data_IF_480064395110
#
_entry.id   IF_480064395110
#
_cell.length_a   1.000
_cell.length_b   1.000
_cell.length_c   1.000
_cell.angle_alpha   90.00
_cell.angle_beta   90.00
_cell.angle_gamma   90.00
#
_symmetry.space_group_name_H-M   'P 1'
#
loop_
_entity.id
_entity.type
_entity.pdbx_description
1 polymer ?
#
# COMPACT_ATOMS: atom_id res chain seq x y z
N UNK A 1 -9.75 -5.54 -17.65
CA UNK A 1 -11.14 -5.76 -17.49
C UNK A 1 -11.84 -6.81 -17.21
N UNK A 2 -12.95 -6.29 -16.05
CA UNK A 2 -13.61 -7.48 -15.34
C UNK A 2 -15.09 -7.60 -16.73
N UNK A 3 -15.11 -9.16 -17.21
CA UNK A 3 -15.91 -9.48 -17.92
C UNK A 3 -17.73 -8.91 -17.54
N UNK A 4 -18.12 -8.11 -18.76
CA UNK A 4 -19.44 -7.96 -18.45
C UNK A 4 -20.46 -9.25 -18.32
N UNK A 5 -20.13 -10.45 -18.66
CA UNK A 5 -20.85 -11.64 -18.37
C UNK A 5 -19.52 -12.80 -17.52
N UNK A 6 -19.83 -13.67 -16.77
CA UNK A 6 -18.90 -14.83 -16.26
C UNK A 6 -18.96 -15.46 -17.23
N UNK A 7 -17.39 -16.20 -17.60
CA UNK A 7 -17.57 -16.92 -18.51
C UNK A 7 -17.94 -18.64 -18.18
N UNK A 8 -18.79 -19.34 -19.33
CA UNK A 8 -19.51 -20.15 -18.82
C UNK A 8 -18.40 -21.28 -19.69
N UNK A 9 -17.31 -21.86 -18.86
CA UNK A 9 -16.29 -22.89 -19.29
C UNK A 9 -17.35 -24.16 -19.03
N UNK A 10 -17.45 -25.10 -20.27
CA UNK A 10 -18.16 -26.83 -19.56
C UNK A 10 -18.01 -27.20 -18.36
N UNK A 11 -18.93 -27.61 -17.38
CA UNK A 11 -18.78 -28.18 -16.25
C UNK A 11 -18.93 -27.22 -15.11
N UNK A 12 -18.66 -25.61 -15.79
CA UNK A 12 -18.31 -24.87 -14.21
C UNK A 12 -20.25 -24.22 -14.13
N UNK A 13 -20.08 -24.67 -12.59
CA UNK A 13 -21.74 -24.10 -12.09
C UNK A 13 -21.68 -22.39 -11.96
N UNK A 14 -22.54 -22.05 -12.28
CA UNK A 14 -22.63 -20.32 -11.92
C UNK A 14 -23.75 -20.41 -11.06
N UNK A 15 -23.31 -19.29 -10.21
CA UNK A 15 -24.62 -19.56 -8.77
C UNK A 15 -25.50 -18.66 -9.24
N UNK A 16 -26.45 -19.02 -8.78
CA UNK A 16 -27.51 -17.55 -8.91
C UNK A 16 -27.13 -16.22 -8.48
N UNK A 17 -26.64 -15.92 -7.56
CA UNK A 17 -26.24 -14.79 -6.69
C UNK A 17 -24.65 -14.99 -6.34
N UNK A 18 -23.44 -14.10 -6.91
CA UNK A 18 -22.05 -14.08 -7.08
C UNK A 18 -21.57 -12.68 -6.19
N UNK A 19 -21.20 -12.26 -4.99
CA UNK A 19 -20.37 -11.33 -4.61
C UNK A 19 -19.40 -11.43 -4.98
N UNK A 20 -18.41 -10.66 -5.08
CA UNK A 20 -17.11 -10.72 -5.61
C UNK A 20 -16.34 -9.64 -4.88
N UNK A 21 -15.28 -9.61 -4.37
CA UNK A 21 -14.37 -8.72 -3.42
C UNK A 21 -13.44 -8.50 -4.07
N UNK A 22 -12.37 -7.33 -4.29
CA UNK A 22 -11.46 -7.20 -5.29
C UNK A 22 -10.81 -6.10 -4.81
N UNK A 23 -9.36 -5.18 -4.96
CA UNK A 23 -8.98 -4.38 -4.72
C UNK A 23 -8.85 -3.58 -6.66
N UNK A 24 -9.30 -2.37 -6.67
CA UNK A 24 -9.14 -1.84 -7.97
C UNK A 24 -7.83 -0.92 -8.07
N UNK A 25 -6.67 -1.06 -8.98
CA UNK A 25 -5.69 -0.67 -9.20
C UNK A 25 -5.23 0.32 -9.76
N UNK A 26 -4.30 0.73 -10.37
CA UNK A 26 -3.88 1.84 -10.88
C UNK A 26 -2.57 1.05 -11.18
N UNK A 27 -1.81 0.94 -12.65
CA UNK A 27 -0.49 0.51 -12.77
C UNK A 27 0.58 1.24 -12.67
N UNK A 28 1.79 1.38 -12.60
CA UNK A 28 2.60 2.45 -12.53
C UNK A 28 2.98 3.28 -13.46
N UNK A 29 2.80 2.49 -14.72
CA UNK A 29 3.15 3.12 -16.12
C UNK A 29 2.19 3.96 -16.22
N UNK A 30 0.65 3.44 -15.80
CA UNK A 30 -1.14 4.19 -16.04
C UNK A 30 -0.64 5.68 -15.02
N UNK A 31 -0.33 5.41 -14.09
CA UNK A 31 -0.02 6.77 -12.65
C UNK A 31 1.22 7.29 -13.28
N UNK A 32 2.23 6.95 -13.51
CA UNK A 32 3.15 8.42 -14.51
C UNK A 32 2.57 8.80 -15.43
N UNK A 33 1.85 7.87 -16.37
CA UNK A 33 0.66 9.01 -17.86
C UNK A 33 0.20 9.69 -17.37
N UNK A 34 -1.10 9.75 -16.29
CA UNK A 34 -1.96 10.21 -15.77
C UNK A 34 -1.11 11.75 -15.09
N UNK A 35 -0.20 11.66 -14.71
CA UNK A 35 0.36 12.47 -13.61
C UNK A 35 1.12 13.39 -14.58
N UNK A 36 1.96 12.83 -15.60
CA UNK A 36 2.31 13.47 -17.15
C UNK A 36 1.31 14.62 -17.73
N UNK A 37 0.16 14.02 -18.00
CA UNK A 37 -1.15 14.96 -18.39
C UNK A 37 -2.01 15.63 -17.42
N UNK A 38 -1.59 15.33 -16.24
CA UNK A 38 -2.43 16.94 -15.26
C UNK A 38 -0.92 17.31 -15.39
N UNK A 39 0.20 17.57 -15.63
CA UNK A 39 1.13 18.58 -15.50
C UNK A 39 1.41 19.33 -16.63
N UNK A 40 1.27 19.09 -18.05
CA UNK A 40 0.65 19.47 -19.24
C UNK A 40 -0.61 20.31 -18.86
N UNK A 41 -1.44 19.75 -17.96
CA UNK A 41 -2.39 20.71 -17.89
C UNK A 41 -2.63 21.85 -16.82
N UNK A 42 -1.85 22.00 -16.34
CA UNK A 42 -1.39 22.72 -15.15
C UNK A 42 -2.03 22.38 -14.08
N UNK A 43 -2.77 21.18 -13.95
CA UNK A 43 -2.99 20.51 -12.35
C UNK A 43 -2.63 20.43 -11.91
N UNK A 44 -2.59 19.71 -10.15
CA UNK A 44 -1.89 18.82 -9.10
C UNK A 44 -1.94 17.30 -9.41
N UNK A 45 -0.62 17.02 -9.57
CA UNK A 45 -0.18 15.36 -9.54
C UNK A 45 -0.95 14.49 -8.58
N UNK A 46 -1.04 13.49 -8.64
CA UNK A 46 -1.61 12.44 -7.56
C UNK A 46 -0.17 12.19 -6.64
N UNK A 47 -0.25 11.98 -5.79
CA UNK A 47 0.79 11.80 -4.44
C UNK A 47 1.33 10.22 -4.56
N UNK A 48 0.25 9.33 -4.67
CA UNK A 48 0.33 8.07 -5.55
C UNK A 48 -0.52 7.41 -6.00
N UNK A 49 -0.52 6.03 -6.50
CA UNK A 49 -1.20 5.43 -7.17
C UNK A 49 -2.61 5.27 -6.69
N UNK A 50 -2.82 4.91 -5.53
CA UNK A 50 -4.14 4.29 -4.63
C UNK A 50 -4.89 5.60 -4.55
N UNK A 51 -4.34 6.93 -4.27
CA UNK A 51 -5.13 8.28 -4.46
C UNK A 51 -5.62 8.22 -6.04
N UNK A 52 -4.97 8.10 -6.99
CA UNK A 52 -5.04 8.27 -8.47
C UNK A 52 -6.30 7.00 -8.82
N UNK A 53 -6.22 5.95 -8.07
CA UNK A 53 -7.24 5.16 -8.51
C UNK A 53 -8.27 5.32 -7.89
N UNK A 54 -8.62 5.70 -6.44
CA UNK A 54 -9.78 5.99 -6.20
C UNK A 54 -10.64 7.33 -6.24
N UNK A 55 -9.84 8.37 -7.35
CA UNK A 55 -10.66 9.54 -7.74
C UNK A 55 -10.75 9.10 -8.99
N UNK A 56 -9.83 8.32 -9.89
CA UNK A 56 -10.55 7.59 -11.10
C UNK A 56 -11.44 7.00 -11.11
N UNK A 57 -12.13 5.98 -10.29
CA UNK A 57 -12.95 5.34 -9.64
C UNK A 57 -14.47 6.18 -9.53
N UNK A 58 -14.06 7.27 -8.82
CA UNK A 58 -15.00 8.32 -8.51
C UNK A 58 -15.47 9.27 -9.53
N UNK A 59 -15.68 8.97 -10.35
CA UNK A 59 -16.41 9.98 -11.69
C UNK A 59 -17.49 9.98 -11.76
N UNK A 60 -18.63 11.40 -12.31
CA UNK A 60 -19.62 11.46 -12.39
C UNK A 60 -20.25 10.60 -13.80
N UNK A 61 -18.58 10.98 -14.79
CA UNK A 61 -18.85 10.40 -16.17
C UNK A 61 -17.97 9.03 -16.18
N UNK A 62 -18.91 8.15 -16.39
CA UNK A 62 -17.99 6.41 -16.16
C UNK A 62 -16.78 7.07 -17.84
N UNK A 63 -16.77 7.60 -18.43
CA UNK A 63 -15.86 7.49 -19.74
C UNK A 63 -14.56 8.01 -19.00
N UNK A 64 -14.66 8.84 -17.93
CA UNK A 64 -13.59 9.54 -17.69
C UNK A 64 -12.60 8.26 -16.89
N UNK A 65 -13.73 7.68 -15.94
CA UNK A 65 -13.12 5.98 -15.42
C UNK A 65 -12.78 5.00 -16.42
N UNK A 66 -12.82 5.56 -17.51
CA UNK A 66 -13.08 4.27 -18.85
C UNK A 66 -11.41 4.71 -18.81
N UNK A 67 -11.15 5.80 -19.26
CA UNK A 67 -10.10 6.79 -19.96
C UNK A 67 -8.73 6.07 -18.99
N UNK A 68 -8.86 5.78 -17.56
CA UNK A 68 -7.76 5.85 -16.78
C UNK A 68 -7.67 4.39 -16.29
N UNK A 69 -8.11 3.28 -17.36
CA UNK A 69 -7.33 2.00 -17.52
C UNK A 69 -7.19 1.23 -16.26
N UNK A 70 -7.89 1.63 -15.49
CA UNK A 70 -8.06 0.84 -13.98
C UNK A 70 -7.89 -0.83 -14.10
N UNK A 71 -7.48 -1.43 -12.97
CA UNK A 71 -7.69 -2.67 -13.00
C UNK A 71 -8.11 -3.10 -11.58
N UNK A 72 -8.47 -4.25 -11.88
CA UNK A 72 -8.17 -5.14 -10.26
C UNK A 72 -8.57 -6.23 -10.09
N UNK A 73 -7.93 -6.98 -9.12
CA UNK A 73 -7.93 -8.24 -8.45
C UNK A 73 -9.21 -8.65 -7.83
N UNK A 74 -9.72 -9.58 -7.79
CA UNK A 74 -10.11 -10.46 -7.16
C UNK A 74 -9.40 -11.07 -6.07
N UNK A 75 -10.04 -10.91 -4.26
CA UNK A 75 -9.11 -11.76 -3.61
C UNK A 75 -10.07 -12.40 -2.58
N UNK A 76 -11.58 -12.53 -2.67
CA UNK A 76 -12.72 -12.86 -1.96
C UNK A 76 -13.70 -12.86 -2.68
N UNK A 77 -14.80 -13.91 -2.52
CA UNK A 77 -15.85 -14.16 -2.79
C UNK A 77 -17.02 -14.74 -1.82
N UNK A 78 -18.28 -14.47 -2.32
CA UNK A 78 -19.33 -15.31 -1.46
C UNK A 78 -20.83 -15.54 -2.32
N UNK A 79 -20.71 -16.59 -2.21
CA UNK A 79 -21.81 -17.26 -3.35
C UNK A 79 -23.15 -17.95 -2.64
N UNK A 80 -24.41 -17.49 -4.07
CA UNK A 80 -25.10 -18.58 -3.10
C UNK A 80 -24.91 -20.29 -2.96
N UNK A 81 -25.67 -20.74 -1.79
CA UNK A 81 -25.39 -22.63 -1.70
C UNK A 81 -24.87 -23.34 -3.11
N UNK A 82 -24.74 -22.94 -3.95
CA UNK A 82 -25.13 -24.02 -5.07
C UNK A 82 -23.09 -24.60 -5.52
N UNK A 83 -22.36 -23.87 -4.83
CA UNK A 83 -21.08 -24.02 -5.00
C UNK A 83 -20.49 -25.14 -4.04
N UNK A 84 -19.56 -26.54 -4.07
CA UNK A 84 -18.96 -26.90 -3.49
C UNK A 84 -17.46 -26.95 -3.19
N UNK A 85 -17.21 -25.76 -2.46
CA UNK A 85 -16.48 -25.41 -2.55
C UNK A 85 -15.43 -25.05 -1.14
N UNK A 86 -14.43 -25.64 -0.62
CA UNK A 86 -14.44 -25.74 0.72
C UNK A 86 -13.25 -24.91 1.59
N UNK A 87 -12.34 -24.06 0.43
CA UNK A 87 -11.14 -23.71 0.41
C UNK A 87 -11.20 -22.30 0.21
N UNK A 88 -10.49 -21.31 0.49
CA UNK A 88 -9.94 -19.99 -0.77
C UNK A 88 -9.50 -20.37 -1.86
N UNK A 89 -8.33 -21.17 -1.62
CA UNK A 89 -7.52 -21.19 -2.34
C UNK A 89 -8.62 -21.67 -3.92
N UNK A 90 -9.85 -22.56 -3.37
CA UNK A 90 -10.33 -23.24 -4.90
C UNK A 90 -11.30 -22.24 -5.50
N UNK A 91 -11.65 -21.15 -4.16
CA UNK A 91 -12.83 -20.27 -4.98
C UNK A 91 -11.52 -19.24 -5.50
N UNK A 92 -10.18 -19.00 -5.50
CA UNK A 92 -9.82 -17.88 -6.71
C UNK A 92 -9.19 -19.01 -7.99
N UNK A 93 -9.53 -20.02 -7.48
CA UNK A 93 -9.54 -21.01 -8.71
C UNK A 93 -10.60 -20.79 -9.56
N UNK A 94 -11.84 -21.12 -9.21
CA UNK A 94 -12.98 -20.79 -9.49
C UNK A 94 -13.51 -19.77 -10.34
N UNK A 95 -12.98 -18.27 -9.36
CA UNK A 95 -13.15 -17.22 -10.13
C UNK A 95 -12.22 -16.74 -11.08
N UNK A 96 -11.35 -17.65 -11.42
CA UNK A 96 -10.54 -17.07 -12.74
C UNK A 96 -11.16 -18.24 -13.83
N UNK A 97 -11.69 -19.43 -13.32
CA UNK A 97 -12.63 -19.92 -14.36
C UNK A 97 -13.69 -19.30 -15.09
N UNK A 98 -14.01 -18.84 -14.43
CA UNK A 98 -15.57 -17.77 -14.24
C UNK A 98 -14.87 -16.55 -14.95
N UNK A 99 -13.70 -16.37 -15.47
CA UNK A 99 -13.57 -14.90 -16.19
C UNK A 99 -12.72 -13.64 -15.53
N UNK A 100 -12.54 -13.68 -14.07
CA UNK A 100 -12.23 -12.55 -13.13
C UNK A 100 -10.98 -13.01 -13.07
N UNK A 101 -9.96 -11.88 -12.86
CA UNK A 101 -8.83 -11.67 -12.59
C UNK A 101 -8.38 -11.94 -10.99
N UNK A 102 -7.20 -12.44 -10.38
CA UNK A 102 -6.87 -12.55 -9.46
C UNK A 102 -5.88 -12.34 -9.39
N UNK A 103 -4.56 -12.36 -8.31
CA UNK A 103 -3.44 -12.29 -8.42
C UNK A 103 -2.51 -13.21 -8.82
N UNK A 104 -1.92 -13.16 -10.27
CA UNK A 104 -0.83 -14.30 -10.54
C UNK A 104 -0.02 -14.57 -9.14
N UNK A 105 0.34 -14.19 -8.46
CA UNK A 105 1.17 -14.27 -6.91
C UNK A 105 1.23 -14.82 -6.37
N UNK A 106 -0.49 -15.33 -6.12
CA UNK A 106 -1.20 -15.93 -4.94
C UNK A 106 -0.17 -17.61 -4.80
N UNK A 107 0.19 -17.84 -3.48
CA UNK A 107 0.33 -19.16 -3.30
C UNK A 107 0.13 -19.79 -1.82
N UNK A 108 -0.44 -21.11 -1.77
CA UNK A 108 -0.55 -21.92 -0.49
C UNK A 108 0.43 -22.07 0.17
N UNK A 109 0.73 -22.04 1.02
CA UNK A 109 1.83 -22.80 2.01
C UNK A 109 1.16 -23.55 3.36
N UNK A 110 1.47 -24.76 3.50
CA UNK A 110 1.84 -25.22 4.30
C UNK A 110 2.78 -25.53 5.84
N UNK A 111 3.34 -24.65 5.80
CA UNK A 111 3.75 -24.49 6.78
C UNK A 111 4.36 -22.74 7.10
N UNK A 112 4.47 -22.67 8.80
CA UNK A 112 5.13 -20.79 8.76
C UNK A 112 6.56 -21.13 8.12
N UNK A 113 7.21 -21.96 8.30
CA UNK A 113 8.31 -21.76 7.09
C UNK A 113 8.11 -21.72 5.73
N UNK A 114 7.30 -21.90 5.18
CA UNK A 114 6.77 -21.61 3.58
C UNK A 114 6.13 -20.33 3.43
N UNK A 115 5.89 -19.88 4.69
CA UNK A 115 5.17 -18.55 4.50
C UNK A 115 5.95 -17.62 5.08
N UNK A 116 7.18 -17.53 5.91
CA UNK A 116 8.08 -17.09 6.06
C UNK A 116 9.24 -17.05 4.47
N UNK A 117 9.62 -17.59 3.90
CA UNK A 117 10.58 -17.73 2.37
C UNK A 117 9.36 -17.13 1.73
N UNK A 118 8.44 -17.41 1.81
CA UNK A 118 7.72 -16.41 0.66
C UNK A 118 7.41 -14.88 1.02
N UNK A 119 7.24 -14.12 2.05
CA UNK A 119 7.30 -13.10 2.30
C UNK A 119 8.98 -12.69 2.23
N UNK A 120 10.15 -12.93 2.24
CA UNK A 120 11.52 -13.02 1.99
C UNK A 120 11.18 -12.75 0.62
N UNK A 121 11.35 -13.51 -0.02
CA UNK A 121 11.12 -13.34 -1.59
C UNK A 121 10.31 -12.47 -2.28
N UNK A 122 9.34 -11.71 -1.72
CA UNK A 122 8.72 -10.68 -2.04
C UNK A 122 9.09 -9.56 -1.49
N UNK A 123 10.03 -9.45 -0.25
CA UNK A 123 10.45 -8.38 0.20
C UNK A 123 11.51 -7.07 -0.93
N UNK A 124 12.03 -7.86 -2.07
CA UNK A 124 12.96 -7.71 -3.48
C UNK A 124 11.99 -7.44 -4.25
N UNK A 125 11.22 -8.66 -4.73
CA UNK A 125 10.52 -8.74 -5.53
C UNK A 125 9.63 -7.83 -6.30
N UNK A 126 8.85 -7.19 -5.06
CA UNK A 126 7.53 -6.45 -5.20
C UNK A 126 7.92 -5.01 -5.76
N UNK A 127 9.46 -4.77 -5.86
CA UNK A 127 9.55 -3.52 -6.82
C UNK A 127 9.72 -3.85 -8.49
N UNK A 128 9.55 -4.98 -8.78
CA UNK A 128 10.01 -4.95 -9.95
C UNK A 128 8.04 -5.25 -10.83
N UNK A 129 7.06 -5.63 -9.48
CA UNK A 129 5.78 -5.32 -9.90
C UNK A 129 5.44 -4.59 -10.85
N UNK A 130 4.50 -3.88 -11.56
CA UNK A 130 3.94 -3.85 -12.23
C UNK A 130 2.61 -2.43 -11.47
N UNK A 131 2.78 -3.13 -10.54
CA UNK A 131 1.82 -1.88 -9.44
C UNK A 131 2.61 -2.04 -8.28
N UNK A 132 1.89 -1.50 -7.15
CA UNK A 132 2.50 -0.97 -6.00
C UNK A 132 1.62 -1.83 -5.13
N UNK A 133 2.72 -2.13 -3.93
CA UNK A 133 2.00 -3.53 -2.86
C UNK A 133 2.86 -3.11 -1.46
N UNK A 134 2.00 -3.02 -0.11
CA UNK A 134 2.71 -2.75 0.86
C UNK A 134 2.85 -3.99 1.84
N UNK A 135 2.65 -4.84 1.23
CA UNK A 135 2.62 -6.16 2.21
C UNK A 135 2.20 -6.93 0.94
N UNK A 136 1.60 -8.44 2.13
CA UNK A 136 1.06 -9.56 1.80
C UNK A 136 0.00 -10.04 2.68
N UNK A 137 -0.99 -10.22 2.29
CA UNK A 137 -2.23 -10.82 3.41
C UNK A 137 -2.43 -12.30 3.13
N UNK A 138 -1.81 -13.00 5.02
CA UNK A 138 -1.90 -14.47 4.85
C UNK A 138 -3.09 -14.54 5.11
N UNK A 139 -3.67 -15.88 4.82
CA UNK A 139 -5.29 -16.19 5.29
C UNK A 139 -5.22 -17.51 5.35
N UNK A 140 -5.79 -18.69 6.60
CA UNK A 140 -5.97 -19.49 6.74
C UNK A 140 -6.62 -19.72 5.58
N UNK A 141 -6.77 -21.03 4.93
CA UNK A 141 -7.33 -21.11 3.78
C UNK A 141 -8.49 -21.87 3.46
N UNK A 142 -8.68 -22.67 4.75
CA UNK A 142 -10.01 -23.42 4.41
C UNK A 142 -11.33 -22.80 5.58
N UNK A 143 -12.55 -22.97 4.67
CA UNK A 143 -13.30 -22.02 5.22
C UNK A 143 -13.93 -22.37 6.83
N UNK A 144 -14.19 -23.97 6.83
CA UNK A 144 -14.24 -24.44 8.35
C UNK A 144 -13.46 -23.73 8.64
N UNK A 145 -12.55 -23.74 9.02
CA UNK A 145 -11.29 -23.02 10.20
C UNK A 145 -12.18 -21.26 10.05
N UNK A 146 -12.07 -20.75 9.11
CA UNK A 146 -12.55 -19.23 9.14
C UNK A 146 -13.58 -19.22 9.71
N UNK A 147 -14.88 -19.91 9.85
CA UNK A 147 -15.69 -19.81 10.57
C UNK A 147 -15.50 -19.54 11.56
N UNK A 148 -15.17 -20.98 12.06
CA UNK A 148 -14.46 -21.59 14.07
C UNK A 148 -13.93 -20.55 14.36
N UNK A 149 -12.90 -19.29 13.76
CA UNK A 149 -12.04 -18.53 14.48
C UNK A 149 -12.60 -17.24 14.18
N UNK A 150 -13.90 -17.00 13.12
CA UNK A 150 -14.88 -15.80 13.50
C UNK A 150 -13.79 -14.50 13.09
N UNK A 151 -14.69 -13.28 13.64
CA UNK A 151 -13.89 -12.00 13.38
C UNK A 151 -14.21 -11.12 15.09
N UNK A 152 -13.66 -9.75 14.80
CA UNK A 152 -13.60 -9.37 16.07
C UNK A 152 -14.56 -7.76 15.33
N UNK A 153 -14.84 -6.94 16.41
CA UNK A 153 -15.61 -5.62 15.63
C UNK A 153 -14.99 -5.02 14.32
N UNK A 154 -13.75 -5.27 13.72
CA UNK A 154 -12.81 -4.97 13.06
C UNK A 154 -12.20 -5.48 12.20
N UNK A 155 -11.90 -6.20 12.68
CA UNK A 155 -10.95 -7.40 11.42
C UNK A 155 -11.48 -8.87 11.76
N UNK A 156 -11.06 -10.08 10.46
CA UNK A 156 -10.90 -11.28 11.30
C UNK A 156 -10.40 -11.61 11.60
N UNK A 157 -10.19 -12.80 12.40
CA UNK A 157 -9.25 -13.83 13.11
C UNK A 157 -8.51 -14.34 12.45
N UNK A 158 -9.10 -14.98 10.89
CA UNK A 158 -7.71 -15.76 10.30
C UNK A 158 -7.16 -15.21 9.03
N UNK A 159 -7.29 -13.80 9.14
CA UNK A 159 -6.15 -13.05 8.26
C UNK A 159 -5.36 -11.84 8.79
N UNK A 160 -4.52 -12.01 8.35
CA UNK A 160 -3.29 -10.74 8.63
C UNK A 160 -2.81 -10.17 7.63
N UNK A 161 -2.79 -9.03 7.48
CA UNK A 161 -2.05 -8.52 6.41
C UNK A 161 0.01 -8.22 7.17
N UNK A 162 0.39 -8.61 6.23
CA UNK A 162 1.80 -8.55 6.84
C UNK A 162 2.26 -7.53 6.46
N UNK A 163 3.04 -6.21 6.57
CA UNK A 163 3.44 -5.00 6.05
C UNK A 163 4.80 -5.49 5.79
N UNK A 164 5.09 -5.01 4.59
CA UNK A 164 6.75 -4.65 4.53
C UNK A 164 7.61 -3.79 5.15
N UNK A 165 8.60 -3.71 5.21
CA UNK A 165 9.23 -2.63 5.90
C UNK A 165 9.08 -1.24 5.07
N UNK A 166 8.83 -0.06 5.32
CA UNK A 166 8.65 1.04 4.58
C UNK A 166 9.57 1.13 3.36
N UNK A 167 10.27 1.78 2.51
CA UNK A 167 11.49 2.12 1.38
C UNK A 167 12.11 3.15 2.60
N UNK A 168 13.33 3.14 3.41
CA UNK A 168 14.05 4.40 4.08
C UNK A 168 15.15 4.67 3.08
N UNK A 169 14.86 5.91 2.82
CA UNK A 169 15.83 6.71 2.04
C UNK A 169 16.97 7.74 3.12
N UNK A 170 18.13 8.10 2.73
CA UNK A 170 18.96 8.79 3.53
C UNK A 170 19.30 10.33 2.67
N UNK A 171 19.04 10.96 3.69
CA UNK A 171 18.93 12.47 3.49
C UNK A 171 19.44 13.39 4.56
N UNK A 172 19.76 14.73 4.22
CA UNK A 172 20.83 15.63 4.83
C UNK A 172 19.31 16.30 5.85
N UNK A 173 19.15 16.77 7.32
CA UNK A 173 18.49 17.90 7.89
C UNK A 173 19.07 19.03 7.26
N UNK A 174 18.61 19.58 6.33
CA UNK A 174 18.78 21.59 6.23
C UNK A 174 18.95 22.18 7.26
N UNK A 175 16.82 22.06 7.89
CA UNK A 175 17.01 23.29 9.24
C UNK A 175 15.68 22.35 10.01
N UNK A 176 15.50 23.04 10.98
CA UNK A 176 14.17 22.74 11.42
C UNK A 176 12.94 23.80 11.57
N UNK A 177 11.93 23.92 11.33
CA UNK A 177 11.08 25.10 11.86
C UNK A 177 10.04 24.39 11.97
N UNK A 178 9.81 25.11 12.91
CA UNK A 178 8.06 25.29 14.50
C UNK A 178 6.84 25.77 13.41
N UNK A 179 5.60 24.82 13.23
CA UNK A 179 4.85 24.75 12.58
C UNK A 179 3.49 25.01 13.93
N UNK A 180 2.94 25.63 13.69
CA UNK A 180 1.76 26.19 14.80
C UNK A 180 0.07 25.52 14.41
N UNK A 181 0.08 24.42 15.11
CA UNK A 181 -1.46 23.91 14.70
C UNK A 181 -2.63 24.95 15.06
N UNK A 182 -3.87 24.59 14.53
CA UNK A 182 -5.10 24.62 15.08
C UNK A 182 -5.50 25.07 16.25
N UNK A 183 -4.93 24.70 17.00
CA UNK A 183 -5.02 24.53 18.49
C UNK A 183 -4.25 24.91 19.39
N UNK A 184 -2.91 25.46 18.88
CA UNK A 184 -1.74 26.19 18.88
C UNK A 184 -0.66 25.26 19.27
N UNK A 185 -0.79 24.48 19.11
CA UNK A 185 0.02 23.11 19.53
C UNK A 185 1.20 23.52 18.40
N UNK A 186 2.66 23.77 19.02
CA UNK A 186 4.03 23.92 18.00
C UNK A 186 4.23 22.26 17.84
N UNK A 187 4.35 22.18 16.12
CA UNK A 187 5.20 21.18 15.89
C UNK A 187 6.48 21.47 15.20
N UNK A 188 7.46 20.21 15.36
CA UNK A 188 8.93 21.02 14.49
C UNK A 188 8.72 20.00 13.39
N UNK A 189 9.33 20.58 12.28
CA UNK A 189 9.31 20.06 11.12
C UNK A 189 10.62 20.29 10.72
N UNK A 190 11.30 18.97 10.44
CA UNK A 190 12.67 19.08 9.35
C UNK A 190 12.26 19.31 7.78
N UNK A 191 13.10 20.23 7.82
CA UNK A 191 13.07 20.31 6.29
C UNK A 191 14.39 20.10 5.74
N UNK A 192 14.25 19.27 4.98
CA UNK A 192 14.91 18.26 3.97
C UNK A 192 15.87 18.17 3.03
N UNK A 193 16.82 17.79 2.59
CA UNK A 193 17.70 17.95 1.36
C UNK A 193 16.27 17.33 0.15
N UNK A 194 15.65 17.17 -0.99
CA UNK A 194 14.96 16.84 -1.46
C UNK A 194 15.45 15.50 -1.42
N UNK A 195 14.76 14.17 -1.18
CA UNK A 195 14.84 13.03 -1.88
C UNK A 195 13.59 12.15 -1.84
N UNK A 196 13.68 11.34 -3.09
CA UNK A 196 12.84 10.71 -4.07
C UNK A 196 12.43 9.22 -2.52
N UNK A 197 11.22 9.14 -1.95
CA UNK A 197 11.06 8.15 -1.72
C UNK A 197 9.49 7.26 -1.66
N UNK A 198 9.53 6.27 -1.82
CA UNK A 198 8.24 5.46 -2.69
C UNK A 198 7.38 5.92 -3.61
N UNK A 199 8.33 7.04 -4.43
CA UNK A 199 7.82 7.24 -5.78
C UNK A 199 7.43 8.99 -5.77
N UNK A 200 7.73 9.52 -4.44
CA UNK A 200 7.93 10.71 -4.62
C UNK A 200 8.82 11.66 -3.87
N UNK A 201 9.05 13.09 -3.75
CA UNK A 201 10.20 13.83 -3.32
C UNK A 201 9.97 13.98 -2.20
N UNK A 202 9.96 13.71 -1.30
CA UNK A 202 10.24 14.26 0.19
C UNK A 202 11.18 15.79 0.32
N UNK A 203 10.43 16.66 0.97
CA UNK A 203 11.43 18.02 1.09
C UNK A 203 11.40 18.28 2.81
N UNK A 204 10.15 17.79 3.59
CA UNK A 204 9.59 18.13 4.92
C UNK A 204 9.34 16.59 5.50
N UNK A 205 10.29 16.45 7.34
CA UNK A 205 9.50 15.28 7.80
C UNK A 205 9.03 15.53 8.95
N UNK A 206 7.87 15.26 9.63
CA UNK A 206 7.51 15.45 11.00
C UNK A 206 8.61 15.38 12.05
N UNK A 207 8.62 16.28 12.77
CA UNK A 207 9.20 15.63 14.20
C UNK A 207 8.91 14.96 15.40
N UNK A 208 7.32 15.24 15.36
CA UNK A 208 6.37 15.21 16.14
C UNK A 208 6.21 15.67 17.41
N UNK A 209 6.85 16.43 18.43
CA UNK A 209 7.78 17.04 19.42
C UNK A 209 9.12 17.09 19.68
N UNK A 210 9.06 17.96 20.61
CA UNK A 210 10.55 18.34 21.20
C UNK A 210 11.35 16.85 21.77
N UNK A 211 10.60 16.37 22.65
CA UNK A 211 10.90 15.50 22.96
C UNK A 211 10.94 13.56 22.32
N UNK A 212 10.62 13.97 21.06
CA UNK A 212 11.33 13.09 20.27
C UNK A 212 12.44 13.31 19.55
N UNK A 213 12.49 14.94 18.79
CA UNK A 213 13.97 15.30 18.91
C UNK A 213 15.00 14.73 20.01
N UNK A 214 15.03 15.06 20.98
CA UNK A 214 15.76 14.85 22.31
C UNK A 214 15.62 13.07 21.92
N UNK A 215 14.93 12.66 21.82
CA UNK A 215 14.98 11.12 22.21
C UNK A 215 15.98 10.17 21.01
N UNK A 216 15.77 10.94 19.40
CA UNK A 216 15.93 10.72 18.17
C UNK A 216 17.54 11.16 18.50
N UNK A 217 17.54 12.11 19.06
CA UNK A 217 18.90 13.21 19.13
C UNK A 217 19.50 13.52 17.65
N UNK A 218 17.96 14.33 17.59
CA UNK A 218 18.32 15.18 15.88
C UNK A 218 18.69 16.64 16.18
N UNK A 219 19.85 17.03 15.38
CA UNK A 219 20.14 17.87 14.80
C UNK A 219 20.52 18.30 13.45
N UNK A 220 20.37 19.83 13.57
CA UNK A 220 20.38 20.60 11.94
C UNK A 220 21.59 19.95 11.15
N UNK A 221 21.60 20.00 10.29
CA UNK A 221 22.65 19.24 9.45
C UNK A 221 23.12 17.57 9.67
N UNK A 222 22.64 17.27 10.17
CA UNK A 222 22.54 15.72 10.22
C UNK A 222 22.09 14.77 9.60
N UNK A 223 22.73 13.43 8.88
CA UNK A 223 22.39 12.34 8.03
C UNK A 223 21.48 11.90 9.12
N UNK A 224 20.17 11.67 7.85
CA UNK A 224 18.92 10.47 8.22
C UNK A 224 17.96 9.48 7.53
N UNK A 225 17.82 8.74 8.13
CA UNK A 225 16.92 8.19 7.40
C UNK A 225 15.59 7.80 7.27
N UNK A 226 15.08 8.24 6.24
CA UNK A 226 13.34 8.69 6.19
C UNK A 226 12.67 7.76 5.53
N UNK A 227 11.27 7.32 6.17
CA UNK A 227 10.47 6.59 5.33
C UNK A 227 9.10 7.37 5.05
N UNK A 228 7.93 7.33 4.49
CA UNK A 228 6.82 7.60 4.26
C UNK A 228 5.35 6.50 5.31
N UNK A 229 5.50 6.79 6.67
CA UNK A 229 4.39 6.22 7.14
C UNK A 229 3.30 6.13 6.47
N UNK A 230 2.46 4.97 6.34
CA UNK A 230 1.43 4.53 5.96
C UNK A 230 1.34 4.78 4.50
N UNK A 231 2.39 5.14 3.41
CA UNK A 231 2.59 5.41 1.95
C UNK A 231 2.49 7.21 2.15
N UNK A 232 2.07 7.98 2.98
CA UNK A 232 1.82 9.37 3.02
C UNK A 232 2.45 10.13 3.96
N UNK A 233 2.88 9.85 5.13
CA UNK A 233 3.56 10.95 6.42
C UNK A 233 4.85 10.36 5.71
N UNK A 234 5.52 11.75 5.35
CA UNK A 234 7.06 11.39 5.90
C UNK A 234 7.61 11.77 7.56
N UNK A 235 7.95 10.96 7.91
CA UNK A 235 8.96 10.66 9.39
C UNK A 235 10.43 9.89 9.15
N UNK A 236 11.23 11.12 10.44
CA UNK A 236 12.57 10.87 10.63
C UNK A 236 13.07 9.68 11.47
N UNK A 237 13.18 8.16 10.72
CA UNK A 237 13.25 6.84 11.31
C UNK A 237 15.08 7.03 12.51
N UNK A 238 15.42 7.75 12.22
CA UNK A 238 16.97 7.37 12.64
C UNK A 238 17.86 8.12 12.54
N UNK A 239 18.72 9.05 13.30
CA UNK A 239 19.93 9.61 13.21
C UNK A 239 21.02 8.81 12.81
N UNK A 240 21.82 9.09 11.54
CA UNK A 240 23.41 8.26 11.28
C UNK A 240 24.16 8.99 11.76
N UNK A 241 24.16 8.73 13.04
CA UNK A 241 25.40 9.69 13.46
C UNK A 241 26.62 9.30 13.29
N UNK A 242 26.80 7.99 12.92
CA UNK A 242 27.83 7.51 12.35
C UNK A 242 28.84 9.10 11.28
N UNK A 243 27.98 9.32 10.64
CA UNK A 243 27.94 10.67 9.56
C UNK A 243 28.29 12.25 10.40
N UNK A 244 28.40 12.07 10.94
CA UNK A 244 28.68 13.68 11.89
C UNK A 244 30.18 14.05 11.77
N UNK A 245 30.32 15.24 11.67
CA UNK A 245 31.33 15.77 10.99
C UNK A 245 31.71 16.84 12.13
N UNK A 246 30.83 16.54 13.44
CA UNK A 246 30.76 17.87 14.16
C UNK A 246 30.28 18.88 13.71
N UNK A 247 29.67 19.80 12.42
CA UNK A 247 29.49 20.88 11.85
C UNK A 247 27.76 20.96 12.50
N UNK A 248 27.14 19.80 13.39
CA UNK A 248 25.48 19.80 13.72
C UNK A 248 25.31 20.52 14.78
N UNK A 249 24.13 21.23 14.82
CA UNK A 249 23.68 22.12 15.54
C UNK A 249 22.54 21.65 16.14
N UNK A 250 22.78 21.87 17.57
CA UNK A 250 21.36 21.50 18.29
C UNK A 250 20.21 22.53 18.03
N UNK A 251 19.14 21.65 18.24
CA UNK A 251 18.14 22.50 17.82
C UNK A 251 17.26 22.45 19.17
N UNK A 252 16.58 23.93 19.76
CA UNK A 252 16.10 24.48 20.60
C UNK A 252 14.64 25.36 20.25
N UNK A 253 13.24 24.27 20.81
CA UNK A 253 12.18 25.09 20.24
C UNK A 253 11.73 26.30 20.73
#
# INVERSE_FOLDING_TARGET
TIPLRLFRKTGLKIPSRLEVRGEVYLAKDEFKRINTEREEEGLATFANPRNAAAGSLRQIDPKNTASRRLNIFIYGAVASGELDIASHYEMLNYLVDAGLKINPNIRKAASLKEIKRYLESWEEKRKDLPYETDGVVIKVNDFGYQRKLGQTSRNPRWAIAYKFPPEEEVTRILDIKVSVGRTGALTPVAVLRPVTVAGSTISNATLHNEDEIRRKDVKVGDWVAVHKAGDVIPEIVKVIKERRDGSQQEFTM
#
